data_IF_832545307038
#
_entry.id   IF_832545307038
#
_cell.length_a   1.000
_cell.length_b   1.000
_cell.length_c   1.000
_cell.angle_alpha   90.00
_cell.angle_beta   90.00
_cell.angle_gamma   90.00
#
_symmetry.space_group_name_H-M   'P 1'
#
loop_
_entity.id
_entity.type
_entity.pdbx_description
1 polymer ?
#
# COMPACT_ATOMS: atom_id res chain seq x y z
N UNK A 1 -6.95 3.02 8.35
CA UNK A 1 -6.86 2.82 7.39
C UNK A 1 -5.72 3.65 7.33
N UNK A 2 -4.25 2.88 7.23
CA UNK A 2 -2.40 3.25 6.86
C UNK A 2 -2.14 2.93 5.85
N UNK A 3 -2.06 4.05 4.78
CA UNK A 3 -1.48 4.06 3.53
C UNK A 3 0.03 4.19 3.50
N UNK A 4 0.70 3.07 3.72
CA UNK A 4 2.21 3.43 3.37
C UNK A 4 3.18 3.23 1.94
N UNK A 5 3.24 4.70 1.93
CA UNK A 5 4.14 4.90 0.62
C UNK A 5 5.28 4.52 0.49
N UNK A 6 6.09 3.67 -0.18
CA UNK A 6 7.44 3.29 0.42
C UNK A 6 7.81 3.61 -1.21
N UNK A 7 8.28 4.70 -1.22
CA UNK A 7 9.42 5.40 -2.34
C UNK A 7 10.51 4.44 -2.42
N UNK A 8 10.48 3.78 -3.23
CA UNK A 8 12.28 2.98 -2.91
C UNK A 8 13.75 3.51 -3.10
N UNK A 9 13.76 5.28 -2.75
CA UNK A 9 14.57 6.25 -2.16
C UNK A 9 15.19 5.91 -0.72
N UNK A 10 16.05 5.39 -0.32
CA UNK A 10 16.45 5.62 0.83
C UNK A 10 16.30 4.84 2.73
N UNK A 11 17.69 3.66 2.56
CA UNK A 11 17.66 2.49 3.18
C UNK A 11 19.00 3.21 4.37
N UNK A 12 18.27 4.51 5.10
CA UNK A 12 19.08 4.66 6.00
C UNK A 12 17.98 5.55 7.50
N UNK A 13 17.58 5.20 8.20
CA UNK A 13 17.55 5.54 9.52
C UNK A 13 15.89 6.05 9.73
N UNK A 14 15.27 4.85 10.31
CA UNK A 14 14.00 4.55 11.45
C UNK A 14 13.14 5.78 11.60
N UNK A 15 12.13 5.44 11.17
CA UNK A 15 10.70 5.73 11.67
C UNK A 15 10.06 7.31 11.40
N UNK A 16 10.91 8.34 11.17
CA UNK A 16 10.53 9.62 11.10
C UNK A 16 9.75 10.43 9.61
N UNK A 17 10.43 9.54 8.47
CA UNK A 17 10.38 9.94 6.83
C UNK A 17 8.88 9.49 6.35
N UNK A 18 7.81 8.97 7.02
CA UNK A 18 6.80 8.01 6.34
C UNK A 18 5.62 8.56 6.39
N UNK A 19 5.35 9.84 6.58
CA UNK A 19 3.98 10.81 6.08
C UNK A 19 4.08 11.64 4.80
N UNK A 20 4.42 10.87 3.49
CA UNK A 20 4.71 11.45 2.57
C UNK A 20 3.58 12.25 1.97
N UNK A 21 1.88 11.21 2.21
CA UNK A 21 0.40 11.75 2.08
C UNK A 21 -0.38 11.78 3.16
N UNK A 22 -0.81 12.55 3.59
CA UNK A 22 -2.06 12.15 4.47
C UNK A 22 -3.67 12.43 3.49
N UNK A 23 -4.03 11.38 3.45
CA UNK A 23 -5.46 11.88 2.48
C UNK A 23 -6.57 11.55 3.90
N UNK A 24 -6.80 11.94 4.69
CA UNK A 24 -8.03 11.33 5.82
C UNK A 24 -9.78 12.54 4.91
N UNK A 25 -10.70 11.41 4.45
CA UNK A 25 -11.86 12.07 3.61
C UNK A 25 -12.61 10.56 4.35
N UNK A 26 -13.66 10.46 4.78
CA UNK A 26 -14.84 10.03 4.88
C UNK A 26 -15.75 9.89 3.86
N UNK A 27 -15.16 8.96 2.80
CA UNK A 27 -15.70 8.28 1.94
C UNK A 27 -16.43 7.19 1.80
N UNK A 28 -18.00 7.33 1.96
CA UNK A 28 -18.91 6.44 1.86
C UNK A 28 -19.20 5.39 0.64
N UNK A 29 -18.29 5.63 -0.20
CA UNK A 29 -18.09 4.58 -1.38
C UNK A 29 -17.12 3.87 -1.87
N UNK A 30 -16.24 3.33 -1.09
CA UNK A 30 -15.24 2.56 -1.34
C UNK A 30 -13.86 3.46 -1.30
N UNK A 31 -13.10 2.54 -0.52
CA UNK A 31 -11.53 3.11 -0.75
C UNK A 31 -10.89 3.31 -2.61
N UNK A 32 -11.30 2.76 -3.14
CA UNK A 32 -10.74 2.87 -4.84
C UNK A 32 -10.69 4.09 -5.17
N UNK A 33 -11.78 5.03 -4.73
CA UNK A 33 -11.83 6.44 -5.20
C UNK A 33 -10.50 7.26 -4.63
N UNK A 34 -9.98 6.71 -2.94
CA UNK A 34 -8.75 7.61 -2.32
C UNK A 34 -7.84 7.02 -3.03
N UNK A 35 -7.21 6.03 -3.79
CA UNK A 35 -6.68 5.18 -4.18
C UNK A 35 -6.17 5.56 -5.79
N UNK A 36 -7.25 5.80 -6.34
CA UNK A 36 -7.04 6.95 -7.70
C UNK A 36 -6.61 7.98 -7.60
N UNK A 37 -7.35 9.14 -6.53
CA UNK A 37 -6.79 10.23 -6.21
C UNK A 37 -5.48 10.14 -5.97
N UNK A 38 -4.65 9.25 -4.92
CA UNK A 38 -3.71 9.38 -4.50
C UNK A 38 -2.78 9.41 -5.73
N UNK A 39 -2.58 8.56 -6.66
CA UNK A 39 -1.99 8.22 -8.01
C UNK A 39 -1.80 9.43 -8.60
N UNK A 40 -3.61 9.85 -8.74
CA UNK A 40 -3.36 11.39 -9.81
C UNK A 40 -2.52 11.85 -9.52
N UNK A 41 -2.53 12.62 -7.94
CA UNK A 41 -1.50 13.50 -7.41
C UNK A 41 -0.09 12.93 -6.94
N UNK A 42 0.16 11.90 -7.08
CA UNK A 42 1.80 11.66 -6.72
C UNK A 42 2.09 10.82 -8.01
N UNK A 43 1.61 9.92 -9.11
CA UNK A 43 1.96 9.30 -10.39
C UNK A 43 2.22 8.20 -10.18
N UNK A 44 2.07 7.42 -8.52
CA UNK A 44 2.93 6.01 -8.74
C UNK A 44 1.75 5.38 -8.71
N UNK A 45 2.66 4.30 -9.38
CA UNK A 45 1.35 3.10 -9.70
C UNK A 45 1.09 2.40 -8.93
N UNK A 46 -0.12 1.87 -8.50
CA UNK A 46 -0.80 1.07 -7.86
C UNK A 46 0.07 -0.34 -7.07
N UNK A 47 0.50 -0.87 -7.89
CA UNK A 47 1.45 -2.34 -7.85
C UNK A 47 2.69 -1.17 -6.97
N UNK A 48 2.76 -0.33 -6.82
CA UNK A 48 4.70 -0.30 -6.27
C UNK A 48 3.84 0.95 -4.73
N UNK A 49 2.18 0.50 -4.67
CA UNK A 49 1.97 0.98 -3.00
C UNK A 49 1.23 -0.43 -2.10
N UNK A 50 1.65 -0.13 -0.68
CA UNK A 50 1.58 -1.20 -0.03
C UNK A 50 0.53 -0.19 1.18
N UNK A 51 -0.88 -1.09 1.45
CA UNK A 51 -1.85 -0.86 2.12
C UNK A 51 -1.91 -1.82 3.61
N UNK A 52 -2.31 -1.13 4.78
CA UNK A 52 -2.57 -1.46 5.70
C UNK A 52 -4.43 -1.16 6.14
N UNK A 53 -5.18 -2.05 6.53
CA UNK A 53 -6.40 -2.19 6.98
C UNK A 53 -7.22 -3.08 7.47
N UNK A 54 -8.21 -2.62 8.68
CA UNK A 54 -8.85 -3.80 9.35
C UNK A 54 -10.53 -3.93 8.58
N UNK A 55 -10.20 -3.50 7.35
CA UNK A 55 -11.66 -4.14 6.66
C UNK A 55 -11.31 -4.92 5.81
N UNK A 56 -11.74 -6.43 5.75
CA UNK A 56 -11.79 -6.69 4.70
C UNK A 56 -11.93 -6.74 3.29
N UNK A 57 -13.21 -5.93 3.25
CA UNK A 57 -13.82 -5.15 1.94
C UNK A 57 -12.93 -4.02 1.45
N UNK A 58 -12.23 -3.18 2.11
CA UNK A 58 -10.95 -2.70 2.11
C UNK A 58 -9.73 -3.11 1.46
N UNK A 59 -9.57 -3.89 1.52
CA UNK A 59 -7.91 -4.81 1.24
C UNK A 59 -8.42 -5.61 -0.12
N UNK A 60 -10.09 -6.27 -0.01
CA UNK A 60 -10.42 -7.11 -1.37
C UNK A 60 -10.51 -6.06 -2.75
N UNK A 61 -10.65 -4.46 -2.02
CA UNK A 61 -10.87 -3.43 -3.50
C UNK A 61 -9.49 -3.20 -4.07
N UNK A 62 -8.48 -2.88 -2.83
CA UNK A 62 -7.12 -2.30 -3.03
C UNK A 62 -6.66 -3.78 -3.69
N UNK A 63 -6.23 -4.80 -3.34
CA UNK A 63 -6.09 -5.75 -3.99
C UNK A 63 -6.44 -5.83 -5.52
N UNK A 64 -7.28 -5.60 -6.21
CA UNK A 64 -8.26 -5.30 -7.37
C UNK A 64 -8.01 -4.68 -8.00
N UNK A 65 -7.25 -3.73 -7.26
CA UNK A 65 -6.45 -2.38 -8.39
C UNK A 65 -4.93 -2.60 -8.46
N UNK A 66 -4.34 -3.82 -7.71
CA UNK A 66 -2.84 -4.58 -7.83
C UNK A 66 -2.30 -3.43 -6.84
N UNK A 67 -2.71 -2.98 -5.69
CA UNK A 67 -2.24 -2.69 -4.37
C UNK A 67 -2.10 -3.62 -3.58
N UNK A 68 -0.61 -3.78 -3.05
CA UNK A 68 -0.41 -4.69 -1.99
C UNK A 68 -0.96 -4.65 -0.41
N UNK A 69 -1.97 -5.27 -0.05
CA UNK A 69 -2.90 -4.88 0.98
C UNK A 69 -2.53 -5.99 2.00
N UNK A 70 -2.92 -5.61 3.09
CA UNK A 70 -2.45 -6.13 4.21
C UNK A 70 -3.69 -5.94 5.26
N UNK A 71 -4.52 -7.27 5.63
CA UNK A 71 -5.62 -7.51 6.89
C UNK A 71 -4.95 -7.09 8.11
N UNK A 72 -4.91 -6.32 8.68
CA UNK A 72 -5.04 -6.19 10.02
C UNK A 72 -6.22 -5.91 11.16
N UNK A 73 -6.36 -7.10 12.03
CA UNK A 73 -7.55 -7.14 13.31
C UNK A 73 -7.39 -6.19 13.75
N UNK A 74 -5.63 -6.34 14.50
CA UNK A 74 -6.05 -5.28 15.34
C UNK A 74 -4.71 -3.79 15.22
N UNK A 75 -5.20 -3.26 14.29
CA UNK A 75 -4.09 -2.47 13.64
C UNK A 75 -2.07 -3.45 13.15
N UNK A 76 -1.36 -2.40 13.31
CA UNK A 76 -0.30 -2.48 12.36
C UNK A 76 0.58 -2.38 13.64
N UNK A 77 1.03 -3.85 13.43
CA UNK A 77 1.87 -4.54 14.22
C UNK A 77 2.98 -4.94 13.75
N UNK A 78 4.52 -5.13 14.33
CA UNK A 78 5.70 -5.76 13.43
C UNK A 78 5.67 -6.62 12.57
N UNK A 79 4.98 -7.71 13.19
CA UNK A 79 4.64 -9.32 12.33
C UNK A 79 4.01 -8.69 10.93
N UNK A 80 2.69 -8.07 11.18
CA UNK A 80 1.41 -7.21 10.19
C UNK A 80 3.13 -6.55 8.69
N UNK A 81 3.70 -5.85 9.90
CA UNK A 81 4.78 -5.23 8.49
C UNK A 81 5.61 -5.60 8.01
N UNK A 82 6.16 -6.87 8.72
CA UNK A 82 7.14 -7.81 8.11
C UNK A 82 6.74 -8.62 6.53
N UNK A 83 5.20 -9.11 7.35
CA UNK A 83 4.25 -9.58 6.09
C UNK A 83 4.69 -8.98 5.17
N UNK A 84 3.89 -7.71 5.65
CA UNK A 84 3.57 -6.62 4.61
C UNK A 84 4.28 -5.88 3.29
N UNK A 85 6.17 -6.25 4.13
CA UNK A 85 7.11 -6.25 3.24
C UNK A 85 7.40 -7.50 2.51
N UNK A 86 7.38 -8.55 3.09
CA UNK A 86 7.91 -9.23 2.41
C UNK A 86 6.61 -9.61 0.89
N UNK A 87 5.58 -9.45 0.87
CA UNK A 87 4.45 -9.66 -0.10
C UNK A 87 4.62 -8.94 -1.13
N UNK A 88 4.87 -7.16 -0.46
CA UNK A 88 5.27 -6.06 -1.31
C UNK A 88 6.57 -6.29 -2.58
N UNK A 89 7.48 -7.07 -1.87
CA UNK A 89 8.82 -7.42 -2.65
C UNK A 89 8.58 -8.64 -3.48
N UNK A 90 7.84 -9.41 -3.13
CA UNK A 90 7.39 -10.96 -3.94
C UNK A 90 6.68 -10.64 -5.69
N UNK A 91 5.28 -9.53 -4.68
CA UNK A 91 4.64 -9.23 -5.83
C UNK A 91 5.48 -8.01 -6.84
N UNK A 92 6.60 -7.31 -6.24
CA UNK A 92 7.40 -6.53 -7.30
C UNK A 92 7.99 -7.54 -8.43
N UNK A 93 8.84 -8.52 -7.87
CA UNK A 93 9.79 -9.60 -8.63
C UNK A 93 8.62 -10.26 -9.27
N UNK A 94 7.73 -10.24 -9.21
CA UNK A 94 6.30 -11.08 -10.24
C UNK A 94 6.18 -10.44 -11.43
N UNK A 95 6.31 -9.11 -11.06
CA UNK A 95 5.56 -8.21 -12.00
C UNK A 95 7.17 -7.66 -13.15
N UNK A 96 8.10 -7.81 -12.25
CA UNK A 96 9.36 -7.53 -12.98
C UNK A 96 10.00 -8.76 -14.03
N UNK A 97 9.38 -9.96 -13.66
CA UNK A 97 9.61 -11.15 -14.43
C UNK A 97 8.43 -11.41 -15.82
N UNK A 98 7.04 -10.85 -15.42
CA UNK A 98 6.01 -10.67 -16.71
C UNK A 98 6.18 -9.72 -17.53
N UNK A 99 7.09 -8.92 -17.26
CA UNK A 99 7.69 -7.91 -18.32
C UNK A 99 9.00 -8.20 -19.16
N UNK A 100 9.61 -9.14 -19.08
CA UNK A 100 10.91 -9.46 -19.32
C UNK A 100 10.66 -11.19 -20.31
N UNK A 101 9.23 -11.03 -20.26
CA UNK A 101 8.89 -12.59 -21.57
C UNK A 101 7.64 -11.50 -22.24
#
# INVERSE_FOLDING_TARGET
ALLLLIDNCLFHISIILVWIIQEIFFSCKNKTDHFRRIQTRTGIPFNSMLFFDDEDWNIEAASKMGVTSIYVDNGVNLRALRRGLTQFTENQNASDKNQRK
#
